data_IF_976035813292
#
_entry.id   IF_976035813292
#
_cell.length_a   1.000
_cell.length_b   1.000
_cell.length_c   1.000
_cell.angle_alpha   90.00
_cell.angle_beta   90.00
_cell.angle_gamma   90.00
#
_symmetry.space_group_name_H-M   'P 1'
#
loop_
_entity.id
_entity.type
_entity.pdbx_description
1 polymer ?
2 polymer ?
3 polymer ?
4 polymer ?
5 non-polymer ?
#
loop_
_entity_poly.entity_id
_entity_poly.type
_entity_poly.pdbx_seq_one_letter_code
_entity_poly.pdbx_strand_id
1 'polyribonucleotide' 'GGUUCGAAAUUAGGUGCGCUUCGCGUUACAGUUAAGGCUCUGAAAAGAGCCUUAAUUGUAAAACGCCUAUACAGUGAAGGGAUAUACGCUUGGGUUUGUCCAGCCUGAGCCUCUAUGCCAGAAAUGGCGCCUUCAUCGUGGGUUAGGACAUUUAAUUUU' ?
2 'polydeoxyribonucleotide' '(DC)(DA)(DT)(DT)(DT)(DG)(DA)(DC)(DC)(DC)(DG)(DC)(DG)(DA)(DA)(DG)(DC)(DG)(DC)(DA)(DC)(DC)(DT)(DA)(DA)(DT)(DT)(DT)(DC)(DG)(DA)(DA)(DG)(DC)(DC)(DC)(DT)' ?
4 'polydeoxyribonucleotide' '(DA)(DG)(DG)(DG)(DC)(DT)(DT)(DC)(DG)(DA)(DA)(DA)(DT)(DT)(DA)(DG)(DG)(DT)(DG)(DC)(DG)(DC)(DT)(DT)(DC)(DG)(DC)(DG)(DG)(DG)(DT)(DC)(DA)(DA)(DA)(DT)(DG)' ?
#
# COMPACT_ATOMS: atom_id res chain seq x y z
N UNK C 7 -11.16 26.60 -21.68
CA UNK C 7 -10.95 25.85 -20.41
C UNK C 7 -10.29 26.73 -19.36
N UNK C 8 -8.99 26.96 -19.50
CA UNK C 8 -8.25 27.76 -18.54
C UNK C 8 -7.91 27.05 -17.25
N UNK C 9 -8.20 25.75 -17.15
CA UNK C 9 -7.95 25.01 -15.91
C UNK C 9 -6.49 25.15 -15.50
N UNK C 10 -6.28 25.35 -14.20
CA UNK C 10 -4.94 25.38 -13.63
C UNK C 10 -4.95 24.71 -12.27
N UNK C 11 -4.11 23.69 -12.10
CA UNK C 11 -4.17 22.86 -10.91
C UNK C 11 -2.78 22.75 -10.30
N UNK C 12 -2.74 22.57 -8.98
CA UNK C 12 -1.49 22.52 -8.25
C UNK C 12 -1.70 22.17 -6.79
N UNK C 13 -0.77 21.40 -6.24
CA UNK C 13 -0.90 21.00 -4.84
C UNK C 13 -2.24 20.34 -4.60
N UNK C 14 -2.93 20.80 -3.55
CA UNK C 14 -4.22 20.24 -3.18
C UNK C 14 -5.39 20.92 -3.87
N UNK C 15 -5.16 21.91 -4.74
CA UNK C 15 -6.25 22.75 -5.23
C UNK C 15 -6.20 22.90 -6.74
N UNK C 16 -7.32 23.34 -7.31
CA UNK C 16 -7.40 23.61 -8.74
C UNK C 16 -8.37 24.78 -8.97
N UNK C 17 -8.27 25.38 -10.14
CA UNK C 17 -9.14 26.48 -10.50
C UNK C 17 -9.55 26.44 -11.96
N UNK C 18 -10.85 26.58 -12.22
CA UNK C 18 -11.36 26.59 -13.60
C UNK C 18 -11.57 28.04 -14.06
N UNK C 19 -10.43 28.71 -14.29
CA UNK C 19 -10.43 30.10 -14.70
C UNK C 19 -10.78 30.23 -16.19
N UNK C 20 -12.04 29.93 -16.50
CA UNK C 20 -12.53 29.98 -17.87
C UNK C 20 -12.30 31.37 -18.45
N UNK C 30 -15.40 32.35 -15.86
CA UNK C 30 -15.53 31.78 -14.53
C UNK C 30 -14.20 31.81 -13.79
N UNK C 31 -14.26 31.77 -12.45
CA UNK C 31 -13.05 31.73 -11.63
C UNK C 31 -13.22 30.78 -10.44
N UNK C 32 -13.94 29.67 -10.62
CA UNK C 32 -14.31 28.80 -9.52
C UNK C 32 -13.12 27.95 -9.09
N UNK C 33 -12.80 28.00 -7.79
CA UNK C 33 -11.78 27.13 -7.22
C UNK C 33 -12.42 25.85 -6.71
N UNK C 34 -11.64 24.78 -6.72
CA UNK C 34 -12.09 23.46 -6.33
C UNK C 34 -11.02 22.78 -5.48
N UNK C 35 -11.46 22.08 -4.45
CA UNK C 35 -10.58 21.32 -3.57
C UNK C 35 -10.64 19.85 -3.96
N UNK C 36 -9.48 19.28 -4.29
CA UNK C 36 -9.38 17.89 -4.69
C UNK C 36 -9.08 17.01 -3.48
N UNK C 37 -9.40 15.72 -3.63
CA UNK C 37 -9.11 14.75 -2.58
C UNK C 37 -7.62 14.43 -2.56
N UNK C 38 -6.97 14.74 -1.44
CA UNK C 38 -5.54 14.48 -1.26
C UNK C 38 -5.28 13.32 -0.32
N UNK C 39 -6.25 12.41 -0.19
CA UNK C 39 -6.14 11.28 0.72
C UNK C 39 -6.14 9.93 0.02
N UNK C 40 -6.75 9.83 -1.16
CA UNK C 40 -6.97 8.52 -1.79
C UNK C 40 -5.68 7.73 -1.89
N UNK C 41 -4.55 8.41 -2.05
CA UNK C 41 -3.27 7.71 -2.12
C UNK C 41 -2.96 7.04 -0.78
N UNK C 42 -3.04 7.78 0.32
CA UNK C 42 -2.78 7.20 1.62
C UNK C 42 -3.82 6.18 2.03
N UNK C 43 -5.04 6.28 1.50
CA UNK C 43 -6.07 5.30 1.79
C UNK C 43 -5.77 3.99 1.05
N UNK C 44 -5.37 4.08 -0.21
CA UNK C 44 -4.99 2.88 -0.94
C UNK C 44 -3.72 2.26 -0.36
N UNK C 45 -2.80 3.08 0.14
CA UNK C 45 -1.60 2.53 0.76
C UNK C 45 -1.92 1.64 1.95
N UNK C 46 -2.91 2.00 2.76
CA UNK C 46 -3.28 1.20 3.91
C UNK C 46 -4.34 0.16 3.59
N UNK C 47 -5.02 0.27 2.46
CA UNK C 47 -5.81 -0.82 1.91
C UNK C 47 -4.92 -1.87 1.27
N UNK C 48 -3.66 -1.54 1.03
CA UNK C 48 -2.67 -2.48 0.49
C UNK C 48 -1.88 -3.13 1.61
N UNK C 49 -1.46 -2.37 2.63
CA UNK C 49 -0.81 -2.96 3.78
C UNK C 49 -1.72 -3.99 4.44
N UNK C 50 -3.02 -3.69 4.50
CA UNK C 50 -3.97 -4.62 5.10
C UNK C 50 -4.10 -5.89 4.27
N UNK C 51 -4.14 -5.75 2.94
CA UNK C 51 -4.20 -6.93 2.08
C UNK C 51 -2.94 -7.78 2.22
N UNK C 52 -1.77 -7.14 2.34
CA UNK C 52 -0.55 -7.89 2.55
C UNK C 52 -0.54 -8.63 3.87
N UNK C 53 -1.01 -7.98 4.93
CA UNK C 53 -1.12 -8.63 6.23
C UNK C 53 -2.05 -9.84 6.13
N UNK C 54 -3.20 -9.66 5.49
CA UNK C 54 -4.15 -10.74 5.35
C UNK C 54 -3.56 -11.92 4.58
N UNK C 55 -2.83 -11.64 3.50
CA UNK C 55 -2.30 -12.71 2.67
C UNK C 55 -1.15 -13.44 3.37
N UNK C 56 -0.33 -12.71 4.11
CA UNK C 56 0.69 -13.34 4.93
C UNK C 56 0.05 -14.29 5.94
N UNK C 57 -1.01 -13.85 6.60
CA UNK C 57 -1.69 -14.70 7.58
C UNK C 57 -2.30 -15.93 6.90
N UNK C 58 -2.90 -15.76 5.73
CA UNK C 58 -3.51 -16.90 5.05
C UNK C 58 -2.45 -17.93 4.67
N UNK C 59 -1.29 -17.46 4.18
CA UNK C 59 -0.22 -18.40 3.86
C UNK C 59 0.33 -19.09 5.10
N UNK C 60 0.41 -18.38 6.24
CA UNK C 60 0.79 -19.04 7.47
C UNK C 60 -0.18 -20.15 7.84
N UNK C 61 -1.48 -19.90 7.69
CA UNK C 61 -2.46 -20.94 8.00
C UNK C 61 -2.32 -22.13 7.06
N UNK C 62 -2.11 -21.87 5.76
CA UNK C 62 -1.89 -22.95 4.81
C UNK C 62 -0.71 -23.82 5.21
N UNK C 63 0.42 -23.17 5.51
CA UNK C 63 1.63 -23.90 5.84
C UNK C 63 1.46 -24.70 7.13
N UNK C 64 0.81 -24.11 8.12
CA UNK C 64 0.59 -24.84 9.37
C UNK C 64 -0.32 -26.05 9.15
N UNK C 65 -1.38 -25.89 8.36
CA UNK C 65 -2.23 -27.03 8.06
C UNK C 65 -1.43 -28.15 7.44
N UNK C 66 -0.63 -27.82 6.42
CA UNK C 66 0.16 -28.84 5.73
C UNK C 66 1.14 -29.52 6.68
N UNK C 67 1.84 -28.75 7.50
CA UNK C 67 2.81 -29.31 8.43
C UNK C 67 2.13 -30.24 9.43
N UNK C 68 0.99 -29.81 9.97
CA UNK C 68 0.24 -30.65 10.91
C UNK C 68 -0.17 -31.96 10.26
N UNK C 69 -0.75 -31.89 9.06
CA UNK C 69 -1.17 -33.10 8.37
C UNK C 69 0.01 -34.06 8.21
N UNK C 70 1.15 -33.55 7.73
CA UNK C 70 2.29 -34.42 7.49
C UNK C 70 2.79 -35.04 8.80
N UNK C 71 2.93 -34.21 9.85
CA UNK C 71 3.47 -34.73 11.10
C UNK C 71 2.57 -35.80 11.69
N UNK C 72 1.25 -35.60 11.61
CA UNK C 72 0.34 -36.63 12.09
C UNK C 72 0.42 -37.88 11.24
N UNK C 73 0.68 -37.73 9.94
CA UNK C 73 0.75 -38.89 9.06
C UNK C 73 1.92 -39.81 9.38
N UNK C 74 3.00 -39.29 9.97
CA UNK C 74 4.20 -40.07 10.21
C UNK C 74 4.36 -40.43 11.68
N UNK C 75 3.29 -40.36 12.47
CA UNK C 75 3.31 -40.83 13.84
C UNK C 75 3.63 -39.78 14.89
N UNK C 76 4.09 -38.60 14.48
CA UNK C 76 4.34 -37.50 15.41
C UNK C 76 3.04 -36.73 15.64
N UNK C 77 2.10 -37.39 16.32
CA UNK C 77 0.81 -36.77 16.57
C UNK C 77 0.97 -35.54 17.47
N UNK C 78 -0.14 -34.82 17.65
CA UNK C 78 -0.12 -33.53 18.32
C UNK C 78 0.41 -33.62 19.75
N UNK C 79 0.25 -34.76 20.41
CA UNK C 79 0.68 -34.89 21.79
C UNK C 79 2.18 -35.12 21.93
N UNK C 80 2.85 -35.49 20.84
CA UNK C 80 4.29 -35.75 20.87
C UNK C 80 5.07 -34.44 20.89
N UNK C 81 6.24 -34.47 21.54
CA UNK C 81 7.08 -33.28 21.60
C UNK C 81 7.60 -32.86 20.24
N UNK C 82 7.80 -33.81 19.32
CA UNK C 82 8.26 -33.47 17.99
C UNK C 82 7.27 -32.52 17.31
N UNK C 83 5.99 -32.88 17.36
CA UNK C 83 4.96 -32.01 16.80
C UNK C 83 4.98 -30.65 17.47
N UNK C 84 5.08 -30.63 18.80
CA UNK C 84 5.08 -29.34 19.50
C UNK C 84 6.21 -28.46 18.98
N UNK C 85 7.43 -28.97 18.94
CA UNK C 85 8.57 -28.15 18.58
C UNK C 85 8.50 -27.72 17.12
N UNK C 86 8.16 -28.64 16.21
CA UNK C 86 8.16 -28.30 14.80
C UNK C 86 7.03 -27.34 14.48
N UNK C 87 5.85 -27.53 15.09
CA UNK C 87 4.73 -26.65 14.83
C UNK C 87 4.97 -25.27 15.42
N UNK C 88 5.66 -25.18 16.56
CA UNK C 88 6.01 -23.87 17.10
C UNK C 88 7.05 -23.17 16.24
N UNK C 89 7.98 -23.94 15.66
CA UNK C 89 8.97 -23.34 14.77
C UNK C 89 8.36 -22.88 13.45
N UNK C 90 7.30 -23.55 12.99
CA UNK C 90 6.69 -23.18 11.72
C UNK C 90 5.91 -21.88 11.79
N UNK C 91 5.67 -21.33 12.98
CA UNK C 91 4.96 -20.06 13.07
C UNK C 91 5.84 -18.89 12.65
N UNK C 92 7.11 -18.90 13.09
CA UNK C 92 8.08 -17.88 12.71
C UNK C 92 9.24 -18.57 12.01
N UNK C 93 9.14 -18.67 10.68
CA UNK C 93 10.10 -19.41 9.87
C UNK C 93 11.30 -18.58 9.42
N UNK C 94 11.32 -17.28 9.66
CA UNK C 94 12.42 -16.45 9.22
C UNK C 94 12.32 -16.04 7.76
N UNK C 95 13.20 -15.14 7.32
CA UNK C 95 13.19 -14.65 5.96
C UNK C 95 14.22 -15.37 5.10
N UNK C 96 14.00 -15.31 3.78
CA UNK C 96 14.89 -15.95 2.83
C UNK C 96 15.19 -15.08 1.62
N UNK C 97 14.94 -13.77 1.69
CA UNK C 97 15.26 -12.91 0.56
C UNK C 97 16.75 -12.67 0.42
N UNK C 98 17.54 -13.01 1.43
CA UNK C 98 18.98 -12.82 1.42
C UNK C 98 19.64 -14.08 1.98
N UNK C 99 20.95 -14.15 1.89
CA UNK C 99 21.59 -15.29 2.46
C UNK C 99 22.59 -14.89 3.44
N UNK C 100 22.74 -15.72 4.45
CA UNK C 100 23.71 -15.47 5.45
C UNK C 100 25.04 -16.10 5.02
N UNK C 133 15.16 -8.16 12.97
CA UNK C 133 13.92 -8.38 13.70
C UNK C 133 13.40 -9.81 13.51
N UNK C 134 14.14 -10.61 12.74
CA UNK C 134 13.74 -11.98 12.48
C UNK C 134 14.98 -12.84 12.27
N UNK C 135 14.79 -14.14 12.43
CA UNK C 135 15.84 -15.11 12.15
C UNK C 135 15.83 -15.45 10.65
N UNK C 136 16.93 -16.04 10.20
CA UNK C 136 17.02 -16.47 8.82
C UNK C 136 16.39 -17.85 8.65
N UNK C 137 15.94 -18.14 7.43
CA UNK C 137 15.34 -19.45 7.17
C UNK C 137 16.28 -20.57 7.59
N UNK C 138 17.59 -20.37 7.42
CA UNK C 138 18.57 -21.40 7.76
C UNK C 138 18.58 -21.73 9.25
N UNK C 139 18.44 -20.73 10.12
CA UNK C 139 18.41 -21.02 11.55
C UNK C 139 17.17 -21.81 11.93
N UNK C 140 16.01 -21.42 11.40
CA UNK C 140 14.78 -22.14 11.69
C UNK C 140 14.87 -23.58 11.20
N UNK C 141 15.41 -23.76 9.98
CA UNK C 141 15.52 -25.11 9.43
C UNK C 141 16.54 -25.93 10.21
N UNK C 142 17.60 -25.28 10.71
CA UNK C 142 18.55 -25.98 11.56
C UNK C 142 17.86 -26.48 12.83
N UNK C 143 17.02 -25.63 13.44
CA UNK C 143 16.30 -26.06 14.63
C UNK C 143 15.29 -27.16 14.31
N UNK C 144 14.66 -27.10 13.13
CA UNK C 144 13.73 -28.16 12.72
C UNK C 144 14.47 -29.48 12.57
N UNK C 145 15.64 -29.45 11.92
CA UNK C 145 16.45 -30.66 11.80
C UNK C 145 16.85 -31.19 13.16
N UNK C 146 17.26 -30.30 14.06
CA UNK C 146 17.62 -30.73 15.41
C UNK C 146 16.47 -31.45 16.08
N UNK C 147 15.28 -30.83 16.04
CA UNK C 147 14.12 -31.39 16.72
C UNK C 147 13.71 -32.73 16.11
N UNK C 148 13.72 -32.83 14.78
CA UNK C 148 13.28 -34.07 14.15
C UNK C 148 14.31 -35.18 14.26
N UNK C 149 15.59 -34.84 14.37
CA UNK C 149 16.60 -35.83 14.70
C UNK C 149 16.37 -36.36 16.11
N UNK C 150 16.19 -35.44 17.07
CA UNK C 150 15.90 -35.86 18.43
C UNK C 150 14.58 -36.61 18.54
N UNK C 151 13.71 -36.50 17.54
CA UNK C 151 12.49 -37.28 17.47
C UNK C 151 12.61 -38.61 16.79
N UNK C 152 13.81 -38.96 16.30
CA UNK C 152 14.04 -40.23 15.63
C UNK C 152 13.37 -40.29 14.25
N UNK C 153 13.38 -39.17 13.53
CA UNK C 153 12.81 -39.14 12.20
C UNK C 153 13.85 -39.49 11.14
N UNK C 154 13.38 -40.09 10.04
CA UNK C 154 14.25 -40.47 8.95
C UNK C 154 14.62 -39.27 8.09
N UNK C 155 15.63 -39.45 7.23
CA UNK C 155 16.09 -38.35 6.40
C UNK C 155 14.99 -37.84 5.47
N UNK C 156 14.21 -38.74 4.88
CA UNK C 156 13.14 -38.31 3.99
C UNK C 156 12.09 -37.51 4.73
N UNK C 157 11.79 -37.87 5.98
CA UNK C 157 10.81 -37.12 6.76
C UNK C 157 11.31 -35.71 7.05
N UNK C 158 12.56 -35.59 7.52
CA UNK C 158 13.12 -34.27 7.79
C UNK C 158 13.13 -33.45 6.52
N UNK C 159 13.45 -34.08 5.38
CA UNK C 159 13.51 -33.34 4.13
C UNK C 159 12.14 -32.86 3.69
N UNK C 160 11.09 -33.67 3.90
CA UNK C 160 9.75 -33.20 3.55
C UNK C 160 9.31 -32.08 4.46
N UNK C 161 9.65 -32.14 5.74
CA UNK C 161 9.33 -31.02 6.63
C UNK C 161 10.09 -29.76 6.22
N UNK C 162 11.32 -29.92 5.77
CA UNK C 162 12.07 -28.79 5.23
C UNK C 162 11.39 -28.22 3.99
N UNK C 163 10.88 -29.09 3.12
CA UNK C 163 10.16 -28.62 1.94
C UNK C 163 8.92 -27.85 2.32
N UNK C 164 8.23 -28.28 3.37
CA UNK C 164 7.08 -27.52 3.86
C UNK C 164 7.52 -26.16 4.40
N UNK C 165 8.62 -26.13 5.15
CA UNK C 165 9.11 -24.87 5.69
C UNK C 165 9.60 -23.92 4.61
N UNK C 166 9.95 -24.43 3.43
CA UNK C 166 10.41 -23.59 2.32
C UNK C 166 9.38 -23.40 1.22
N UNK C 167 8.17 -23.94 1.38
CA UNK C 167 7.21 -23.97 0.28
C UNK C 167 6.73 -22.57 -0.07
N UNK C 168 6.38 -22.39 -1.34
CA UNK C 168 5.82 -21.14 -1.85
C UNK C 168 4.33 -21.37 -2.12
N UNK C 169 3.48 -20.77 -1.30
CA UNK C 169 2.06 -21.11 -1.35
C UNK C 169 1.29 -20.25 -2.33
N UNK C 170 1.71 -19.00 -2.53
CA UNK C 170 1.13 -18.13 -3.54
C UNK C 170 2.19 -17.78 -4.57
N UNK C 171 1.98 -18.07 -5.86
CA UNK C 171 3.03 -17.84 -6.85
C UNK C 171 3.43 -16.38 -6.95
N UNK C 172 4.73 -16.15 -7.10
CA UNK C 172 5.26 -14.84 -7.43
C UNK C 172 5.20 -14.65 -8.94
N UNK C 173 4.31 -13.78 -9.40
CA UNK C 173 4.12 -13.52 -10.82
C UNK C 173 4.31 -12.03 -11.08
N UNK C 174 5.46 -11.65 -11.63
CA UNK C 174 5.80 -10.25 -11.83
C UNK C 174 6.49 -9.98 -13.17
N UNK C 175 6.73 -11.01 -13.96
CA UNK C 175 7.53 -10.85 -15.17
C UNK C 175 6.73 -10.30 -16.34
N UNK C 176 5.40 -10.35 -16.27
CA UNK C 176 4.57 -10.08 -17.44
C UNK C 176 3.28 -9.35 -17.07
N UNK C 177 3.34 -8.46 -16.08
CA UNK C 177 2.12 -7.92 -15.47
C UNK C 177 1.58 -6.67 -16.15
N UNK C 178 2.40 -5.64 -16.34
CA UNK C 178 1.99 -4.38 -16.94
C UNK C 178 2.32 -4.44 -18.42
N UNK C 179 1.33 -4.18 -19.27
CA UNK C 179 1.38 -4.49 -20.69
C UNK C 179 1.21 -3.22 -21.51
N UNK C 180 2.33 -2.58 -21.87
CA UNK C 180 2.35 -1.42 -22.75
C UNK C 180 2.08 -1.83 -24.19
N UNK C 181 1.00 -1.31 -24.78
CA UNK C 181 0.67 -1.64 -26.16
C UNK C 181 1.34 -0.68 -27.13
N UNK C 182 1.43 -1.11 -28.39
CA UNK C 182 2.17 -0.35 -29.39
C UNK C 182 1.47 0.96 -29.71
N UNK C 183 2.27 2.00 -29.94
CA UNK C 183 1.73 3.36 -30.01
C UNK C 183 0.95 3.59 -31.30
N UNK C 184 1.45 3.09 -32.43
CA UNK C 184 0.78 3.35 -33.70
C UNK C 184 -0.65 2.83 -33.63
N UNK C 185 -1.59 3.62 -34.17
CA UNK C 185 -3.01 3.34 -33.97
C UNK C 185 -3.41 1.98 -34.53
N UNK C 186 -2.74 1.51 -35.58
CA UNK C 186 -3.12 0.25 -36.21
C UNK C 186 -2.49 -0.97 -35.54
N UNK C 187 -1.65 -0.78 -34.53
CA UNK C 187 -0.95 -1.87 -33.86
C UNK C 187 -1.30 -1.84 -32.38
N UNK C 188 -2.30 -2.62 -32.00
CA UNK C 188 -2.65 -2.77 -30.61
C UNK C 188 -1.86 -3.81 -29.85
N UNK C 189 -0.76 -4.31 -30.43
CA UNK C 189 -0.06 -5.45 -29.87
C UNK C 189 0.85 -5.01 -28.73
N UNK C 190 1.37 -6.00 -28.01
CA UNK C 190 2.24 -5.75 -26.86
C UNK C 190 3.62 -5.31 -27.31
N UNK C 191 4.14 -4.28 -26.67
CA UNK C 191 5.54 -3.96 -26.86
C UNK C 191 6.39 -4.88 -25.98
N UNK C 192 7.64 -5.14 -26.39
CA UNK C 192 8.50 -6.00 -25.57
C UNK C 192 9.11 -5.24 -24.40
N UNK C 193 9.64 -6.01 -23.45
CA UNK C 193 10.56 -5.44 -22.48
C UNK C 193 11.82 -4.99 -23.21
N UNK C 194 12.36 -3.85 -22.79
CA UNK C 194 13.53 -3.30 -23.47
C UNK C 194 14.75 -4.22 -23.36
N UNK C 195 14.79 -5.10 -22.34
CA UNK C 195 15.89 -6.04 -22.23
C UNK C 195 15.78 -7.21 -23.20
N UNK C 196 14.59 -7.45 -23.74
CA UNK C 196 14.38 -8.52 -24.71
C UNK C 196 14.58 -8.06 -26.15
N UNK C 197 14.76 -6.76 -26.39
CA UNK C 197 14.96 -6.24 -27.73
C UNK C 197 16.19 -5.32 -27.76
N UNK C 198 17.20 -5.63 -26.95
CA UNK C 198 18.40 -4.80 -26.94
C UNK C 198 18.99 -4.65 -28.34
N UNK C 199 18.84 -5.66 -29.20
CA UNK C 199 19.35 -5.57 -30.55
C UNK C 199 18.65 -4.46 -31.33
N UNK C 200 17.32 -4.40 -31.24
CA UNK C 200 16.58 -3.36 -31.95
C UNK C 200 16.95 -1.98 -31.44
N UNK C 201 17.11 -1.83 -30.12
CA UNK C 201 17.46 -0.54 -29.56
C UNK C 201 18.87 -0.11 -29.96
N UNK C 202 19.80 -1.06 -30.06
CA UNK C 202 21.15 -0.72 -30.51
C UNK C 202 21.14 -0.35 -31.98
N UNK C 203 20.31 -1.04 -32.78
CA UNK C 203 20.18 -0.68 -34.19
C UNK C 203 19.62 0.72 -34.34
N UNK C 204 18.64 1.08 -33.49
CA UNK C 204 18.03 2.40 -33.57
C UNK C 204 19.07 3.51 -33.41
N UNK C 205 20.18 3.22 -32.75
CA UNK C 205 21.25 4.20 -32.58
C UNK C 205 22.31 4.07 -33.66
N UNK C 206 22.67 2.84 -34.02
CA UNK C 206 23.76 2.63 -34.95
C UNK C 206 23.36 2.96 -36.38
N UNK C 207 22.06 3.01 -36.69
CA UNK C 207 21.63 3.29 -38.05
C UNK C 207 21.94 4.72 -38.49
N UNK C 208 22.35 5.59 -37.57
CA UNK C 208 22.63 6.99 -37.88
C UNK C 208 24.12 7.32 -37.84
N UNK C 209 25.01 6.31 -37.73
CA UNK C 209 26.44 6.57 -37.75
C UNK C 209 26.95 6.78 -39.18
N UNK C 210 28.06 7.53 -39.34
CA UNK C 210 28.62 7.74 -40.68
C UNK C 210 29.45 6.58 -41.17
N UNK C 211 28.85 5.38 -41.24
CA UNK C 211 29.56 4.18 -41.67
C UNK C 211 28.64 3.39 -42.60
N UNK C 212 29.22 2.38 -43.25
CA UNK C 212 28.45 1.57 -44.18
C UNK C 212 27.65 0.52 -43.42
N UNK C 213 26.67 -0.06 -44.11
CA UNK C 213 25.78 -1.04 -43.49
C UNK C 213 26.55 -2.22 -42.92
N UNK C 214 27.58 -2.69 -43.63
CA UNK C 214 28.34 -3.85 -43.14
C UNK C 214 28.99 -3.54 -41.81
N UNK C 215 29.60 -2.36 -41.69
CA UNK C 215 30.20 -1.97 -40.42
C UNK C 215 29.14 -1.75 -39.35
N UNK C 216 27.97 -1.26 -39.74
CA UNK C 216 26.88 -1.11 -38.78
C UNK C 216 26.47 -2.46 -38.20
N UNK C 217 26.31 -3.46 -39.06
CA UNK C 217 25.94 -4.80 -38.58
C UNK C 217 27.04 -5.39 -37.72
N UNK C 218 28.30 -5.23 -38.12
CA UNK C 218 29.41 -5.74 -37.31
C UNK C 218 29.41 -5.09 -35.94
N UNK C 219 29.21 -3.77 -35.89
CA UNK C 219 29.19 -3.07 -34.60
C UNK C 219 28.03 -3.54 -33.74
N UNK C 220 26.86 -3.70 -34.36
CA UNK C 220 25.69 -4.19 -33.64
C UNK C 220 25.95 -5.54 -33.01
N UNK C 221 26.56 -6.46 -33.78
CA UNK C 221 26.85 -7.78 -33.25
C UNK C 221 27.98 -7.74 -32.21
N UNK C 222 28.91 -6.79 -32.34
CA UNK C 222 30.02 -6.73 -31.41
C UNK C 222 29.59 -6.20 -30.04
N UNK C 223 28.75 -5.17 -30.02
CA UNK C 223 28.38 -4.57 -28.74
C UNK C 223 27.51 -5.51 -27.92
N UNK C 224 26.60 -6.24 -28.55
CA UNK C 224 25.73 -7.18 -27.83
C UNK C 224 26.55 -8.28 -27.18
N UNK C 228 33.74 -9.62 -27.72
CA UNK C 228 33.82 -8.47 -28.61
C UNK C 228 33.52 -7.20 -27.83
N UNK C 229 34.44 -6.87 -26.91
CA UNK C 229 34.27 -5.71 -26.04
C UNK C 229 35.21 -4.61 -26.49
N UNK C 230 36.50 -4.90 -26.52
CA UNK C 230 37.47 -3.94 -27.01
C UNK C 230 37.20 -3.53 -28.45
N UNK C 231 36.46 -4.35 -29.20
CA UNK C 231 36.20 -4.01 -30.60
C UNK C 231 35.38 -2.72 -30.71
N UNK C 232 34.29 -2.62 -29.93
CA UNK C 232 33.47 -1.42 -29.97
C UNK C 232 34.25 -0.21 -29.47
N UNK C 233 35.08 -0.40 -28.44
CA UNK C 233 35.89 0.70 -27.94
C UNK C 233 36.85 1.20 -29.01
N UNK C 234 37.49 0.28 -29.74
CA UNK C 234 38.37 0.67 -30.82
C UNK C 234 37.61 1.36 -31.94
N UNK C 235 36.41 0.86 -32.27
CA UNK C 235 35.57 1.49 -33.28
C UNK C 235 35.31 2.95 -32.92
N UNK C 236 34.81 3.18 -31.71
CA UNK C 236 34.51 4.53 -31.28
C UNK C 236 35.77 5.39 -31.24
N UNK C 237 36.87 4.84 -30.72
CA UNK C 237 38.13 5.57 -30.65
C UNK C 237 38.60 6.00 -32.02
N UNK C 238 38.30 5.21 -33.06
CA UNK C 238 38.63 5.56 -34.43
C UNK C 238 37.50 6.30 -35.12
N UNK C 239 36.29 5.75 -35.10
CA UNK C 239 35.12 6.38 -35.71
C UNK C 239 34.46 7.33 -34.69
N UNK C 240 35.13 8.45 -34.46
CA UNK C 240 34.74 9.39 -33.41
C UNK C 240 33.23 9.56 -33.36
N UNK C 241 32.66 9.29 -32.18
CA UNK C 241 31.23 9.39 -31.96
C UNK C 241 30.97 10.12 -30.65
N UNK C 242 29.80 10.76 -30.56
CA UNK C 242 29.51 11.60 -29.40
C UNK C 242 29.45 10.77 -28.13
N UNK C 243 29.89 11.37 -27.02
CA UNK C 243 29.95 10.66 -25.75
C UNK C 243 28.57 10.18 -25.32
N UNK C 244 27.54 10.98 -25.57
CA UNK C 244 26.20 10.59 -25.17
C UNK C 244 25.72 9.37 -25.94
N UNK C 245 26.02 9.29 -27.23
CA UNK C 245 25.63 8.13 -28.01
C UNK C 245 26.32 6.87 -27.50
N UNK C 246 27.61 6.98 -27.19
CA UNK C 246 28.35 5.83 -26.67
C UNK C 246 27.77 5.39 -25.33
N UNK C 247 27.46 6.28 -24.41
CA UNK C 247 26.80 5.84 -23.19
C UNK C 247 25.52 5.21 -23.49
N UNK C 248 24.72 5.80 -24.33
CA UNK C 248 23.42 5.21 -24.59
C UNK C 248 23.53 3.77 -25.10
N UNK C 249 24.46 3.52 -26.03
CA UNK C 249 24.60 2.17 -26.55
C UNK C 249 25.11 1.23 -25.47
N UNK C 250 26.05 1.69 -24.64
CA UNK C 250 26.51 0.86 -23.53
C UNK C 250 25.38 0.57 -22.56
N UNK C 251 24.54 1.57 -22.27
CA UNK C 251 23.41 1.36 -21.38
C UNK C 251 22.46 0.31 -21.94
N UNK C 252 22.16 0.39 -23.23
CA UNK C 252 21.26 -0.58 -23.84
C UNK C 252 21.90 -1.97 -23.82
N UNK C 253 23.21 -2.04 -23.99
CA UNK C 253 23.88 -3.34 -24.05
C UNK C 253 23.98 -4.00 -22.68
N UNK C 254 24.23 -3.22 -21.63
CA UNK C 254 24.62 -3.75 -20.34
C UNK C 254 23.60 -3.56 -19.22
N UNK C 255 22.89 -2.43 -19.20
CA UNK C 255 22.08 -2.09 -18.03
C UNK C 255 20.84 -2.97 -17.94
N UNK C 256 20.29 -3.01 -16.73
CA UNK C 256 19.05 -3.72 -16.42
C UNK C 256 17.87 -2.88 -16.92
N UNK C 257 17.36 -3.21 -18.09
CA UNK C 257 16.36 -2.38 -18.77
C UNK C 257 14.97 -2.69 -18.23
N UNK C 258 14.55 -1.92 -17.23
CA UNK C 258 13.19 -2.04 -16.71
C UNK C 258 12.20 -1.42 -17.68
N UNK C 259 11.03 -2.04 -17.78
CA UNK C 259 9.95 -1.49 -18.56
C UNK C 259 10.01 -1.88 -20.03
N UNK C 260 9.01 -1.41 -20.76
CA UNK C 260 8.85 -1.72 -22.17
C UNK C 260 9.14 -0.51 -23.04
N UNK C 261 9.21 -0.76 -24.34
CA UNK C 261 9.42 0.28 -25.33
C UNK C 261 8.06 0.85 -25.77
N UNK C 262 8.12 2.06 -26.33
CA UNK C 262 6.89 2.68 -26.83
C UNK C 262 6.33 1.94 -28.02
N UNK C 263 7.17 1.19 -28.73
CA UNK C 263 6.79 0.51 -29.97
C UNK C 263 7.10 -0.97 -29.88
N UNK C 264 6.43 -1.75 -30.72
CA UNK C 264 6.64 -3.18 -30.78
C UNK C 264 7.93 -3.50 -31.53
N UNK C 265 8.17 -4.79 -31.77
CA UNK C 265 9.33 -5.18 -32.57
C UNK C 265 9.28 -4.55 -33.96
N UNK C 266 8.12 -4.59 -34.60
CA UNK C 266 7.99 -4.14 -35.98
C UNK C 266 8.01 -2.62 -36.11
N UNK C 267 8.02 -1.87 -35.01
CA UNK C 267 7.89 -0.42 -35.08
C UNK C 267 8.90 0.37 -34.26
N UNK C 268 9.85 -0.27 -33.58
CA UNK C 268 10.83 0.50 -32.80
C UNK C 268 11.63 1.41 -33.72
N UNK C 269 12.09 0.89 -34.86
CA UNK C 269 12.90 1.70 -35.76
C UNK C 269 12.06 2.66 -36.60
N UNK C 270 10.82 2.30 -36.89
CA UNK C 270 9.93 3.13 -37.70
C UNK C 270 9.35 4.31 -36.93
N UNK C 271 9.84 4.58 -35.72
CA UNK C 271 9.21 5.60 -34.87
C UNK C 271 9.23 6.98 -35.54
N UNK C 272 10.26 7.28 -36.34
CA UNK C 272 10.31 8.58 -36.98
C UNK C 272 9.13 8.78 -37.93
N UNK C 273 8.63 7.70 -38.53
CA UNK C 273 7.48 7.82 -39.42
C UNK C 273 6.21 8.17 -38.66
N UNK C 274 6.22 8.09 -37.33
CA UNK C 274 5.08 8.40 -36.50
C UNK C 274 5.35 9.54 -35.53
N UNK C 275 6.37 10.37 -35.80
CA UNK C 275 6.82 11.36 -34.84
C UNK C 275 5.75 12.39 -34.49
N UNK C 276 4.80 12.64 -35.38
CA UNK C 276 3.82 13.70 -35.14
C UNK C 276 2.78 13.33 -34.10
N UNK C 277 2.58 12.03 -33.86
CA UNK C 277 1.65 11.61 -32.82
C UNK C 277 2.26 11.87 -31.45
N UNK C 278 1.50 12.53 -30.57
CA UNK C 278 2.02 12.89 -29.27
C UNK C 278 2.15 11.66 -28.37
N UNK C 279 2.86 11.84 -27.26
CA UNK C 279 2.98 10.77 -26.28
C UNK C 279 1.61 10.42 -25.71
N UNK C 280 1.35 9.12 -25.59
CA UNK C 280 0.08 8.61 -25.11
C UNK C 280 0.22 8.07 -23.68
N UNK C 281 -0.92 7.87 -23.03
CA UNK C 281 -0.97 7.40 -21.65
C UNK C 281 -2.05 6.35 -21.52
N UNK C 282 -1.78 5.33 -20.70
CA UNK C 282 -2.75 4.27 -20.43
C UNK C 282 -2.83 3.86 -18.96
N UNK C 283 -1.81 4.16 -18.14
CA UNK C 283 -1.74 3.68 -16.76
C UNK C 283 -1.41 4.83 -15.81
N UNK C 284 -2.45 5.48 -15.28
CA UNK C 284 -2.28 6.54 -14.30
C UNK C 284 -2.71 6.04 -12.92
N UNK C 285 -2.07 6.58 -11.90
CA UNK C 285 -2.34 6.16 -10.53
C UNK C 285 -3.82 6.39 -10.20
N UNK C 286 -4.50 5.43 -9.56
CA UNK C 286 -5.93 5.64 -9.28
C UNK C 286 -6.23 6.87 -8.42
N UNK C 287 -5.32 7.28 -7.55
CA UNK C 287 -5.56 8.48 -6.76
C UNK C 287 -5.51 9.73 -7.64
N UNK C 288 -4.49 9.82 -8.49
CA UNK C 288 -4.45 10.92 -9.45
C UNK C 288 -5.63 10.86 -10.41
N UNK C 289 -6.04 9.66 -10.79
CA UNK C 289 -7.25 9.54 -11.62
C UNK C 289 -8.46 10.10 -10.89
N UNK C 290 -8.61 9.78 -9.60
CA UNK C 290 -9.74 10.30 -8.85
C UNK C 290 -9.71 11.83 -8.80
N UNK C 291 -8.55 12.40 -8.48
CA UNK C 291 -8.41 13.86 -8.48
C UNK C 291 -8.85 14.44 -9.82
N UNK C 292 -8.20 13.98 -10.90
CA UNK C 292 -8.37 14.60 -12.20
C UNK C 292 -9.80 14.41 -12.70
N UNK C 293 -10.40 13.25 -12.43
CA UNK C 293 -11.76 13.00 -12.88
C UNK C 293 -12.79 13.75 -12.05
N UNK C 294 -12.52 14.01 -10.77
CA UNK C 294 -13.39 14.92 -10.02
C UNK C 294 -13.33 16.33 -10.61
N UNK C 295 -12.13 16.79 -10.94
CA UNK C 295 -12.00 18.11 -11.56
C UNK C 295 -12.75 18.13 -12.90
N UNK C 296 -12.62 17.06 -13.68
CA UNK C 296 -13.28 17.01 -14.99
C UNK C 296 -14.79 16.91 -14.84
N UNK C 297 -15.30 16.22 -13.81
CA UNK C 297 -16.74 16.20 -13.57
C UNK C 297 -17.24 17.58 -13.17
N UNK C 298 -16.46 18.31 -12.36
CA UNK C 298 -16.82 19.69 -12.06
C UNK C 298 -16.89 20.52 -13.34
N UNK C 299 -15.90 20.34 -14.22
CA UNK C 299 -15.91 21.05 -15.50
C UNK C 299 -17.17 20.70 -16.29
N UNK C 300 -17.50 19.40 -16.35
CA UNK C 300 -18.66 18.97 -17.15
C UNK C 300 -19.97 19.52 -16.59
N UNK C 301 -20.11 19.57 -15.26
CA UNK C 301 -21.31 20.17 -14.68
C UNK C 301 -21.38 21.66 -14.99
N UNK C 302 -20.24 22.35 -14.89
CA UNK C 302 -20.16 23.76 -15.20
C UNK C 302 -19.78 23.97 -16.66
N UNK C 312 -5.60 26.21 -23.60
CA UNK C 312 -5.60 25.96 -22.16
C UNK C 312 -4.18 26.08 -21.61
N UNK C 313 -3.93 27.15 -20.87
CA UNK C 313 -2.64 27.33 -20.20
C UNK C 313 -2.70 26.67 -18.84
N UNK C 314 -2.47 25.35 -18.80
CA UNK C 314 -2.67 24.59 -17.58
C UNK C 314 -1.35 24.36 -16.83
N UNK C 315 -0.92 25.34 -16.05
CA UNK C 315 0.27 25.20 -15.22
C UNK C 315 0.00 24.20 -14.10
N UNK C 448 3.12 17.60 -8.87
CA UNK C 448 1.80 18.00 -9.34
C UNK C 448 1.70 17.84 -10.86
N UNK C 449 2.85 17.85 -11.53
CA UNK C 449 2.87 17.74 -12.98
C UNK C 449 2.48 16.36 -13.49
N UNK C 450 2.55 15.34 -12.63
CA UNK C 450 2.23 13.98 -13.06
C UNK C 450 0.79 13.95 -13.55
N UNK C 451 0.52 13.04 -14.48
CA UNK C 451 -0.84 12.88 -14.97
C UNK C 451 -1.27 13.96 -15.93
N UNK C 452 -0.31 14.89 -16.31
CA UNK C 452 -0.64 15.92 -17.31
C UNK C 452 -1.30 15.39 -18.56
N UNK C 453 -0.86 14.31 -19.12
CA UNK C 453 -1.40 13.82 -20.39
C UNK C 453 -2.79 13.23 -20.22
N UNK C 454 -3.09 12.62 -19.07
CA UNK C 454 -4.43 12.10 -18.86
C UNK C 454 -5.46 13.22 -18.84
N UNK C 455 -5.16 14.36 -18.23
CA UNK C 455 -6.06 15.50 -18.27
C UNK C 455 -6.17 15.92 -19.67
N UNK C 456 -5.01 16.15 -20.30
CA UNK C 456 -5.01 16.68 -21.66
C UNK C 456 -5.86 15.84 -22.60
N UNK C 457 -5.95 14.53 -22.37
CA UNK C 457 -6.76 13.66 -23.20
C UNK C 457 -8.21 13.60 -22.77
N UNK C 458 -8.50 13.79 -21.48
CA UNK C 458 -9.88 13.86 -21.05
C UNK C 458 -10.50 15.22 -21.37
N UNK C 459 -9.70 16.28 -21.35
CA UNK C 459 -10.21 17.59 -21.74
C UNK C 459 -10.71 17.58 -23.18
N UNK C 460 -10.09 16.77 -24.04
CA UNK C 460 -10.52 16.63 -25.42
C UNK C 460 -11.71 15.68 -25.57
N UNK C 461 -12.19 15.11 -24.47
CA UNK C 461 -13.30 14.16 -24.51
C UNK C 461 -14.31 14.49 -23.41
N UNK C 466 -11.28 17.24 -29.36
CA UNK C 466 -10.54 16.35 -30.24
C UNK C 466 -9.22 16.98 -30.66
N UNK C 467 -9.15 18.31 -30.63
CA UNK C 467 -7.93 19.01 -31.01
C UNK C 467 -7.63 20.20 -30.11
N UNK C 468 -8.11 20.21 -28.87
CA UNK C 468 -7.94 21.36 -27.99
C UNK C 468 -6.46 21.69 -27.80
N UNK C 469 -6.03 22.91 -28.10
CA UNK C 469 -4.65 23.29 -27.79
C UNK C 469 -4.39 23.34 -26.29
N UNK C 470 -3.13 23.12 -25.92
CA UNK C 470 -2.71 23.14 -24.52
C UNK C 470 -1.42 23.95 -24.44
N UNK C 471 -1.25 24.68 -23.33
CA UNK C 471 -0.09 25.54 -23.12
C UNK C 471 0.53 25.26 -21.75
N UNK C 472 0.85 23.99 -21.53
CA UNK C 472 1.60 23.59 -20.34
C UNK C 472 2.74 24.56 -20.05
N UNK C 495 -4.39 30.17 -0.40
CA UNK C 495 -5.81 29.90 -0.62
C UNK C 495 -6.38 30.74 -1.76
N UNK C 496 -5.54 31.64 -2.31
CA UNK C 496 -5.97 32.49 -3.42
C UNK C 496 -5.60 31.86 -4.75
N UNK C 497 -5.62 30.52 -4.81
CA UNK C 497 -5.19 29.82 -6.01
C UNK C 497 -5.95 30.29 -7.25
N UNK C 498 -7.23 30.61 -7.11
CA UNK C 498 -8.02 31.03 -8.26
C UNK C 498 -7.47 32.31 -8.89
N UNK C 499 -6.77 33.15 -8.12
CA UNK C 499 -6.15 34.34 -8.67
C UNK C 499 -4.89 34.02 -9.46
N UNK C 500 -4.15 32.99 -9.05
CA UNK C 500 -2.97 32.57 -9.81
C UNK C 500 -3.37 31.84 -11.09
N UNK C 501 -4.53 31.20 -11.10
CA UNK C 501 -5.00 30.49 -12.29
C UNK C 501 -5.26 31.47 -13.42
N UNK C 544 -14.69 12.96 1.02
CA UNK C 544 -14.60 11.64 1.64
C UNK C 544 -15.93 11.19 2.24
N UNK C 545 -16.21 9.89 2.14
CA UNK C 545 -17.42 9.29 2.70
C UNK C 545 -16.97 7.97 3.34
N UNK C 546 -16.60 8.03 4.62
CA UNK C 546 -16.06 6.85 5.29
C UNK C 546 -17.10 5.75 5.48
N UNK C 547 -18.37 6.04 5.24
CA UNK C 547 -19.40 5.03 5.24
C UNK C 547 -19.58 4.32 3.91
N UNK C 548 -18.71 4.58 2.95
CA UNK C 548 -18.81 3.96 1.65
C UNK C 548 -18.64 2.45 1.76
N UNK C 549 -19.17 1.75 0.76
CA UNK C 549 -19.21 0.28 0.68
C UNK C 549 -17.83 -0.35 0.59
N UNK C 550 -16.76 0.42 0.49
CA UNK C 550 -15.44 -0.15 0.38
C UNK C 550 -14.53 0.33 1.48
N UNK C 551 -15.09 1.08 2.43
CA UNK C 551 -14.32 1.56 3.56
C UNK C 551 -14.25 0.49 4.64
N UNK C 552 -13.31 0.65 5.56
CA UNK C 552 -13.15 -0.30 6.65
C UNK C 552 -14.43 -0.39 7.46
N UNK C 553 -14.87 -1.63 7.74
CA UNK C 553 -16.05 -1.83 8.57
C UNK C 553 -15.77 -1.58 10.04
N UNK C 554 -14.51 -1.63 10.45
CA UNK C 554 -14.16 -1.40 11.86
C UNK C 554 -12.68 -1.10 11.94
N UNK C 555 -12.23 -0.82 13.17
CA UNK C 555 -10.83 -0.54 13.41
C UNK C 555 -9.96 -1.75 13.06
N UNK C 556 -8.65 -1.51 13.01
CA UNK C 556 -7.68 -2.56 12.71
C UNK C 556 -7.14 -3.25 13.96
N UNK C 557 -7.17 -2.60 15.11
CA UNK C 557 -6.69 -3.20 16.34
C UNK C 557 -7.87 -3.60 17.20
N UNK C 558 -8.10 -4.89 17.45
CA UNK C 558 -9.27 -5.28 18.27
C UNK C 558 -9.13 -4.76 19.69
N UNK C 559 -10.28 -4.54 20.33
CA UNK C 559 -10.34 -4.07 21.69
C UNK C 559 -10.77 -5.20 22.63
N UNK C 560 -10.52 -4.99 23.91
CA UNK C 560 -10.98 -5.88 24.98
C UNK C 560 -12.23 -5.27 25.60
N UNK C 561 -13.28 -6.07 25.73
CA UNK C 561 -14.57 -5.62 26.25
C UNK C 561 -15.00 -6.60 27.34
N UNK C 562 -14.63 -6.31 28.58
CA UNK C 562 -14.85 -7.23 29.68
C UNK C 562 -15.76 -6.58 30.73
N UNK C 563 -16.85 -7.27 31.05
CA UNK C 563 -17.82 -6.83 32.04
C UNK C 563 -18.11 -5.33 31.91
N UNK C 564 -18.39 -4.93 30.67
CA UNK C 564 -18.84 -3.58 30.40
C UNK C 564 -17.75 -2.55 30.20
N UNK C 565 -16.50 -2.89 30.44
CA UNK C 565 -15.39 -1.95 30.32
C UNK C 565 -14.66 -2.23 29.01
N UNK C 566 -14.46 -1.17 28.23
CA UNK C 566 -13.64 -1.24 27.04
C UNK C 566 -12.22 -0.82 27.42
N UNK C 567 -11.26 -1.71 27.19
CA UNK C 567 -9.86 -1.42 27.40
C UNK C 567 -9.07 -1.98 26.24
N UNK C 568 -7.79 -1.63 26.18
CA UNK C 568 -6.86 -2.19 25.21
C UNK C 568 -5.46 -1.97 25.72
N UNK C 569 -4.55 -2.84 25.32
CA UNK C 569 -3.17 -2.69 25.73
C UNK C 569 -2.45 -1.74 24.80
N UNK C 570 -1.87 -0.68 25.37
CA UNK C 570 -1.06 0.27 24.63
C UNK C 570 0.32 0.31 25.26
N UNK C 571 1.34 0.43 24.42
CA UNK C 571 2.71 0.49 24.92
C UNK C 571 2.90 1.78 25.72
N UNK C 572 3.80 1.72 26.71
CA UNK C 572 4.05 2.90 27.52
C UNK C 572 4.51 4.05 26.66
N UNK C 573 5.22 3.76 25.57
CA UNK C 573 5.61 4.75 24.60
C UNK C 573 4.53 5.04 23.57
N UNK C 574 3.29 4.63 23.85
CA UNK C 574 2.15 4.90 23.00
C UNK C 574 1.00 5.54 23.78
N UNK C 575 1.16 5.72 25.09
CA UNK C 575 0.15 6.34 25.94
C UNK C 575 0.57 7.79 26.15
N UNK C 576 -0.37 8.71 25.97
CA UNK C 576 -0.04 10.12 25.87
C UNK C 576 -0.03 10.80 27.23
N UNK C 577 0.89 11.76 27.38
CA UNK C 577 0.93 12.57 28.59
C UNK C 577 -0.37 13.34 28.76
N UNK C 578 -0.85 13.42 30.00
CA UNK C 578 -2.15 13.98 30.28
C UNK C 578 -3.29 13.01 30.09
N UNK C 579 -3.01 11.79 29.64
CA UNK C 579 -4.04 10.79 29.40
C UNK C 579 -3.80 9.52 30.22
N UNK C 580 -2.78 9.53 31.09
CA UNK C 580 -2.42 8.32 31.83
C UNK C 580 -3.52 7.89 32.79
N UNK C 581 -4.51 8.74 33.02
CA UNK C 581 -5.66 8.37 33.84
C UNK C 581 -6.47 7.23 33.23
N UNK C 582 -6.33 6.95 31.94
CA UNK C 582 -6.98 5.80 31.34
C UNK C 582 -6.28 4.49 31.68
N UNK C 583 -5.02 4.52 32.11
CA UNK C 583 -4.32 3.31 32.50
C UNK C 583 -5.08 2.66 33.65
N UNK C 584 -5.43 1.39 33.48
CA UNK C 584 -6.24 0.70 34.47
C UNK C 584 -5.47 0.53 35.78
N UNK C 585 -4.24 0.07 35.70
CA UNK C 585 -3.48 -0.23 36.91
C UNK C 585 -3.21 1.04 37.70
N UNK C 586 -3.60 0.89 39.06
CA UNK C 586 -3.33 2.00 39.93
C UNK C 586 -1.85 2.23 40.14
N UNK C 587 -1.10 1.26 40.30
CA UNK C 587 0.33 1.32 40.54
C UNK C 587 1.06 1.89 39.34
N UNK C 588 0.73 1.42 38.14
CA UNK C 588 1.40 1.92 36.95
C UNK C 588 0.92 3.31 36.56
N UNK C 589 -0.30 3.70 36.91
CA UNK C 589 -0.67 5.10 36.78
C UNK C 589 0.25 5.98 37.61
N UNK C 590 0.46 5.61 38.87
CA UNK C 590 1.35 6.40 39.72
C UNK C 590 2.77 6.39 39.17
N UNK C 591 3.23 5.24 38.68
CA UNK C 591 4.58 5.17 38.12
C UNK C 591 4.71 6.06 36.88
N UNK C 592 3.67 6.06 36.03
CA UNK C 592 3.72 6.88 34.82
C UNK C 592 3.69 8.37 35.16
N UNK C 593 2.90 8.75 36.18
CA UNK C 593 2.91 10.14 36.62
C UNK C 593 4.27 10.52 37.21
N UNK C 594 4.87 9.62 37.98
CA UNK C 594 6.21 9.86 38.51
C UNK C 594 7.22 9.98 37.38
N UNK C 595 6.99 9.29 36.27
CA UNK C 595 7.88 9.43 35.12
C UNK C 595 7.67 10.76 34.42
N UNK C 596 6.43 11.23 34.23
CA UNK C 596 6.20 12.52 33.45
C UNK C 596 6.59 13.83 34.21
N UNK C 597 6.54 13.89 35.53
CA UNK C 597 7.01 15.06 36.29
C UNK C 597 8.53 15.19 36.26
N UNK C 598 9.22 14.04 35.78
CA UNK C 598 10.63 14.23 35.43
C UNK C 598 10.83 14.43 33.93
N UNK C 599 10.03 13.76 33.10
CA UNK C 599 10.19 13.84 31.65
C UNK C 599 9.55 15.09 31.05
N UNK C 600 8.59 15.70 31.55
CA UNK C 600 8.03 16.95 31.03
C UNK C 600 7.46 16.68 29.69
N UNK C 601 6.79 15.48 29.59
CA UNK C 601 6.38 15.06 28.26
C UNK C 601 5.10 15.75 27.79
N UNK C 602 4.56 16.68 28.58
CA UNK C 602 3.28 17.29 28.24
C UNK C 602 3.28 17.95 26.87
N UNK C 603 4.44 18.39 26.38
CA UNK C 603 4.48 19.06 25.08
C UNK C 603 4.37 18.05 23.94
N UNK C 604 5.34 17.13 23.85
CA UNK C 604 5.28 16.11 22.82
C UNK C 604 4.21 15.07 23.04
N UNK C 605 3.95 14.72 24.31
CA UNK C 605 2.82 13.89 24.70
C UNK C 605 3.00 12.43 24.29
N UNK C 606 4.08 12.09 23.59
CA UNK C 606 4.21 10.72 23.09
C UNK C 606 5.11 9.85 23.95
N UNK C 607 5.99 10.43 24.76
CA UNK C 607 6.99 9.67 25.50
C UNK C 607 7.89 8.90 24.52
N UNK C 608 8.96 8.31 25.01
CA UNK C 608 9.98 7.77 24.12
C UNK C 608 10.59 6.52 24.73
N UNK C 609 11.09 5.64 23.86
CA UNK C 609 11.65 4.37 24.30
C UNK C 609 12.75 4.56 25.33
N UNK C 610 13.67 5.50 25.08
CA UNK C 610 14.73 5.75 26.05
C UNK C 610 14.16 6.22 27.38
N UNK C 611 13.17 7.10 27.36
CA UNK C 611 12.57 7.58 28.59
C UNK C 611 11.86 6.46 29.34
N UNK C 612 11.11 5.62 28.62
CA UNK C 612 10.43 4.50 29.26
C UNK C 612 11.43 3.53 29.89
N UNK C 613 12.50 3.23 29.17
CA UNK C 613 13.53 2.34 29.71
C UNK C 613 14.17 2.94 30.95
N UNK C 614 14.48 4.23 30.90
CA UNK C 614 15.10 4.88 32.06
C UNK C 614 14.15 4.90 33.25
N UNK C 615 12.85 5.10 32.99
CA UNK C 615 11.86 5.15 34.06
C UNK C 615 11.57 3.78 34.67
N UNK C 616 12.05 2.70 34.06
CA UNK C 616 11.80 1.37 34.59
C UNK C 616 10.59 0.67 34.01
N UNK C 617 10.19 1.04 32.80
CA UNK C 617 9.09 0.37 32.11
C UNK C 617 9.56 -0.73 31.17
N UNK C 618 10.86 -1.02 31.15
CA UNK C 618 11.41 -2.08 30.31
C UNK C 618 11.34 -3.39 31.09
N UNK C 619 10.21 -4.08 30.94
CA UNK C 619 9.91 -5.28 31.70
C UNK C 619 9.80 -6.53 30.84
N UNK C 620 9.79 -6.38 29.51
CA UNK C 620 9.49 -7.49 28.61
C UNK C 620 10.70 -8.38 28.39
N UNK C 621 10.51 -9.39 27.52
CA UNK C 621 11.52 -10.43 27.31
C UNK C 621 12.85 -9.83 26.89
N UNK C 622 12.85 -9.00 25.85
CA UNK C 622 14.08 -8.44 25.29
C UNK C 622 14.46 -7.11 25.93
N UNK C 623 14.10 -6.91 27.19
CA UNK C 623 14.28 -5.61 27.85
C UNK C 623 13.46 -4.55 27.15
N UNK C 624 12.41 -4.98 26.46
CA UNK C 624 11.57 -4.10 25.67
C UNK C 624 10.53 -3.43 26.57
N UNK C 625 10.08 -2.24 26.17
CA UNK C 625 9.15 -1.48 27.02
C UNK C 625 7.84 -2.22 27.14
N UNK C 626 7.34 -2.32 28.36
CA UNK C 626 6.12 -3.06 28.65
C UNK C 626 4.92 -2.39 28.00
N UNK C 627 3.75 -2.96 28.25
CA UNK C 627 2.48 -2.42 27.82
C UNK C 627 1.54 -2.30 29.01
N UNK C 628 0.66 -1.32 28.97
CA UNK C 628 -0.34 -1.09 30.00
C UNK C 628 -1.72 -1.17 29.38
N UNK C 629 -2.64 -1.79 30.12
CA UNK C 629 -4.04 -1.79 29.70
C UNK C 629 -4.67 -0.45 30.07
N UNK C 630 -5.33 0.17 29.08
CA UNK C 630 -5.92 1.49 29.24
C UNK C 630 -7.35 1.46 28.78
N UNK C 631 -8.21 2.20 29.47
CA UNK C 631 -9.60 2.33 29.06
C UNK C 631 -9.70 3.21 27.82
N UNK C 632 -10.66 2.90 26.97
CA UNK C 632 -10.78 3.51 25.65
C UNK C 632 -11.79 4.65 25.73
N UNK C 633 -11.29 5.88 25.73
CA UNK C 633 -12.14 7.05 25.54
C UNK C 633 -12.51 7.20 24.07
N UNK C 634 -13.54 8.00 23.82
CA UNK C 634 -13.99 8.21 22.46
C UNK C 634 -14.76 7.07 21.87
N UNK C 635 -15.12 6.07 22.68
CA UNK C 635 -15.87 4.92 22.22
C UNK C 635 -17.02 4.67 23.18
N UNK C 636 -17.95 3.91 22.65
CA UNK C 636 -19.04 3.54 23.44
C UNK C 636 -19.48 2.19 23.17
N UNK C 637 -20.48 1.75 23.91
CA UNK C 637 -20.88 0.36 23.72
C UNK C 637 -21.55 0.15 22.46
N UNK C 638 -22.25 1.13 21.99
CA UNK C 638 -22.96 1.07 20.73
C UNK C 638 -22.08 0.83 19.53
N UNK C 639 -20.79 1.15 19.64
CA UNK C 639 -19.84 0.93 18.55
C UNK C 639 -19.15 -0.43 18.62
N UNK C 640 -19.32 -1.17 19.71
CA UNK C 640 -18.61 -2.44 19.86
C UNK C 640 -19.28 -3.50 19.00
N UNK C 641 -18.48 -4.21 18.21
CA UNK C 641 -18.92 -5.42 17.54
C UNK C 641 -17.98 -6.55 17.93
N UNK C 642 -18.47 -7.78 17.81
CA UNK C 642 -17.66 -8.96 18.08
C UNK C 642 -17.69 -9.88 16.87
N UNK C 643 -16.52 -10.13 16.30
CA UNK C 643 -16.33 -11.10 15.22
C UNK C 643 -15.31 -12.11 15.70
N UNK C 644 -15.67 -13.39 15.62
CA UNK C 644 -14.86 -14.47 16.22
C UNK C 644 -14.61 -14.09 17.68
N UNK C 645 -13.36 -14.09 18.14
CA UNK C 645 -13.07 -13.69 19.51
C UNK C 645 -12.82 -12.19 19.64
N UNK C 646 -12.63 -11.48 18.53
CA UNK C 646 -12.20 -10.10 18.56
C UNK C 646 -13.37 -9.15 18.75
N UNK C 647 -13.14 -8.09 19.54
CA UNK C 647 -14.07 -6.99 19.69
C UNK C 647 -13.47 -5.76 19.02
N UNK C 648 -14.24 -5.13 18.14
CA UNK C 648 -13.78 -4.00 17.36
C UNK C 648 -14.70 -2.79 17.56
N UNK C 649 -14.09 -1.61 17.56
CA UNK C 649 -14.84 -0.36 17.43
C UNK C 649 -15.16 -0.10 15.97
N UNK C 650 -16.45 0.08 15.67
CA UNK C 650 -16.90 0.41 14.32
C UNK C 650 -17.43 1.83 14.29
N UNK C 651 -16.83 2.68 13.45
CA UNK C 651 -17.28 4.05 13.27
C UNK C 651 -18.42 4.17 12.28
N UNK C 652 -18.79 3.08 11.60
CA UNK C 652 -19.83 3.12 10.59
C UNK C 652 -21.04 2.36 11.12
N UNK C 653 -21.21 2.35 12.44
CA UNK C 653 -22.35 1.67 13.03
C UNK C 653 -23.68 2.31 12.60
N UNK C 654 -23.67 3.61 12.31
CA UNK C 654 -24.87 4.32 11.92
C UNK C 654 -24.93 4.50 10.41
N UNK C 655 -26.01 4.01 9.81
CA UNK C 655 -26.31 4.32 8.42
C UNK C 655 -27.41 5.39 8.31
N UNK C 656 -28.20 5.59 9.34
CA UNK C 656 -29.25 6.58 9.30
C UNK C 656 -29.97 6.65 10.62
N UNK C 657 -31.01 7.47 10.65
CA UNK C 657 -31.89 7.58 11.82
C UNK C 657 -33.33 7.53 11.32
N UNK C 658 -34.16 6.73 11.98
CA UNK C 658 -35.57 6.63 11.62
C UNK C 658 -36.42 7.45 12.58
N UNK C 670 -34.43 7.28 16.45
CA UNK C 670 -33.63 6.10 16.81
C UNK C 670 -32.68 5.75 15.68
N UNK C 671 -31.40 5.59 16.02
CA UNK C 671 -30.38 5.33 15.01
C UNK C 671 -30.62 3.99 14.34
N UNK C 672 -30.18 3.89 13.09
CA UNK C 672 -30.29 2.67 12.30
C UNK C 672 -28.93 1.99 12.24
N UNK C 673 -28.89 0.71 12.58
CA UNK C 673 -27.64 -0.02 12.67
C UNK C 673 -27.18 -0.48 11.29
N UNK C 674 -25.87 -0.62 11.14
CA UNK C 674 -25.27 -1.03 9.88
C UNK C 674 -25.71 -2.46 9.53
N UNK C 675 -26.33 -2.68 8.36
CA UNK C 675 -26.71 -4.06 8.01
C UNK C 675 -25.54 -5.01 7.90
N UNK C 676 -24.33 -4.49 7.69
CA UNK C 676 -23.13 -5.32 7.61
C UNK C 676 -22.54 -5.65 8.97
N UNK C 677 -23.21 -5.26 10.06
CA UNK C 677 -22.72 -5.52 11.41
C UNK C 677 -23.82 -5.89 12.38
N UNK C 678 -25.06 -6.04 11.93
CA UNK C 678 -26.17 -6.28 12.85
C UNK C 678 -25.96 -7.55 13.66
N UNK C 679 -25.38 -8.58 13.05
CA UNK C 679 -25.16 -9.85 13.73
C UNK C 679 -23.96 -9.83 14.66
N UNK C 680 -23.19 -8.74 14.67
CA UNK C 680 -21.96 -8.67 15.44
C UNK C 680 -21.97 -7.63 16.54
N UNK C 681 -23.01 -6.83 16.66
CA UNK C 681 -23.09 -5.84 17.73
C UNK C 681 -23.25 -6.53 19.07
N UNK C 682 -22.42 -6.13 20.04
CA UNK C 682 -22.48 -6.72 21.37
C UNK C 682 -23.73 -6.25 22.11
N UNK C 683 -23.99 -4.95 22.09
CA UNK C 683 -25.18 -4.43 22.76
C UNK C 683 -26.39 -4.56 21.84
N UNK C 684 -27.49 -5.14 22.31
CA UNK C 684 -28.66 -5.33 21.44
C UNK C 684 -29.30 -3.99 21.11
N UNK C 685 -29.90 -3.86 19.93
CA UNK C 685 -30.53 -2.60 19.57
C UNK C 685 -31.80 -2.37 20.38
N UNK C 686 -32.17 -1.11 20.65
CA UNK C 686 -33.43 -0.84 21.35
C UNK C 686 -34.63 -1.44 20.65
N UNK C 695 -36.60 8.60 8.18
CA UNK C 695 -35.52 7.77 7.66
C UNK C 695 -34.37 8.64 7.13
N UNK C 696 -33.93 9.57 7.96
CA UNK C 696 -32.91 10.53 7.56
C UNK C 696 -31.56 9.84 7.42
N UNK C 697 -31.03 9.82 6.20
CA UNK C 697 -29.66 9.39 5.99
C UNK C 697 -28.72 10.56 6.23
N UNK C 698 -27.42 10.28 6.22
CA UNK C 698 -26.45 11.33 6.46
C UNK C 698 -26.37 12.28 5.26
N UNK C 699 -26.03 13.54 5.54
CA UNK C 699 -25.85 14.55 4.51
C UNK C 699 -27.14 14.85 3.74
N UNK C 700 -28.28 14.41 4.25
CA UNK C 700 -29.54 14.75 3.61
C UNK C 700 -29.90 16.20 3.91
N UNK C 701 -30.67 16.81 3.00
CA UNK C 701 -31.16 18.16 3.20
C UNK C 701 -32.40 18.13 4.08
N UNK C 702 -32.36 18.88 5.18
CA UNK C 702 -33.44 18.89 6.16
C UNK C 702 -33.68 20.33 6.63
N UNK C 703 -34.87 20.55 7.18
CA UNK C 703 -35.26 21.86 7.67
C UNK C 703 -35.55 21.81 9.17
N UNK C 713 -26.60 17.30 7.35
CA UNK C 713 -26.28 16.51 8.54
C UNK C 713 -24.80 16.13 8.50
N UNK C 714 -24.04 16.61 9.49
CA UNK C 714 -22.61 16.34 9.54
C UNK C 714 -22.24 15.19 10.46
N UNK C 715 -22.99 14.99 11.53
CA UNK C 715 -22.88 13.80 12.36
C UNK C 715 -24.29 13.35 12.69
N UNK C 716 -24.48 12.03 12.79
CA UNK C 716 -25.81 11.44 12.79
C UNK C 716 -26.08 10.78 14.14
N UNK C 717 -27.36 10.62 14.43
CA UNK C 717 -27.78 9.98 15.65
C UNK C 717 -29.28 10.13 15.81
N UNK C 718 -29.76 9.89 17.03
CA UNK C 718 -31.14 10.19 17.35
C UNK C 718 -31.38 11.69 17.44
N UNK C 719 -30.34 12.51 17.60
CA UNK C 719 -30.48 13.95 17.51
C UNK C 719 -29.28 14.36 16.71
N UNK C 720 -29.40 14.30 15.40
CA UNK C 720 -28.27 14.54 14.49
C UNK C 720 -27.70 15.95 14.63
N UNK C 721 -26.41 16.06 14.32
CA UNK C 721 -25.73 17.35 14.19
C UNK C 721 -25.95 17.85 12.78
N UNK C 722 -26.48 19.07 12.66
CA UNK C 722 -26.95 19.59 11.38
C UNK C 722 -26.31 20.94 11.13
N UNK C 723 -25.75 21.09 9.93
CA UNK C 723 -25.27 22.39 9.44
C UNK C 723 -25.60 22.51 7.96
N UNK C 734 -22.46 24.01 14.25
CA UNK C 734 -22.25 23.27 15.50
C UNK C 734 -23.56 23.13 16.26
N UNK C 735 -24.67 23.23 15.54
CA UNK C 735 -26.00 23.13 16.15
C UNK C 735 -26.50 21.69 16.01
N UNK C 736 -27.11 21.17 17.07
CA UNK C 736 -27.65 19.82 17.08
C UNK C 736 -29.12 19.87 17.44
N UNK C 737 -29.94 19.08 16.75
CA UNK C 737 -31.37 19.09 16.98
C UNK C 737 -31.96 17.72 16.69
N UNK C 738 -33.14 17.49 17.25
CA UNK C 738 -33.85 16.22 17.12
C UNK C 738 -35.04 16.29 16.17
N UNK C 739 -35.70 17.45 16.06
CA UNK C 739 -36.94 17.59 15.30
C UNK C 739 -36.69 17.97 13.84
N UNK C 740 -35.57 17.54 13.27
CA UNK C 740 -35.37 17.76 11.84
C UNK C 740 -36.52 17.19 11.04
N UNK C 741 -36.78 17.80 9.89
CA UNK C 741 -37.82 17.38 8.96
C UNK C 741 -37.24 17.23 7.56
N UNK C 742 -37.82 16.32 6.79
CA UNK C 742 -37.33 16.06 5.44
C UNK C 742 -37.54 17.26 4.53
N UNK C 743 -36.56 17.51 3.67
CA UNK C 743 -36.62 18.67 2.77
C UNK C 743 -35.89 18.37 1.47
X LIG E 1 3.42 -2.02 -33.56
#
# INVERSE_FOLDING_TARGET
>C
MERELVLGIAYGGKYTGLAVVDRRHNQVLYANRLKMRDDVAGILKDRRKQRGIRRTAQTKKKRLRELKNYLKSIGYNESTATFETVYSLAHKRGYDYADMPEEKTSEEIEAMDVEERKQWEKEKQEWEETKRNSRHRKEVVKDVHKAMIEGRATEEQIKRVERIFNKQYRPKRFNNRILTKCKVEDCGVNTPLRKNVRDLLIENIVRFFPIEQSEKDNLKDAVLDKNRREEVKSFFRKHKTDEHIRKQVYDIADNKLSGRTVFCKEHILEHTEHSKEERKVFRLAPSLKTKIENVLAVIKDEILPKFTVNKVVMESNNFDIAAKTQGKKRLAKEEYGKGPREGKETRKEALLRETDGRCIYCGKSIDISNAHDDAIFPRKAGGLNIFANLVACCAVCNENKKGRTPLESGISPKPEIIAFMKNDLKKKILEDARNINTVDFNKYMSHASIGWRYMRDRLRESAGNKKLPIERQSGIYTAYFRRWWGFKKERGNTLHHALDAVILASRKGYSDDGLVDMTLKPKYNKGGEFDPEKHLPEPIEFKMDKGSRGSALHDRNPLSYKKGIITRRFMVTEIECGKEDDVISETYREKLKEAFKRFDTKKGKCLTDKEAKEAGFCIKKNELVMSLKCSIKGTGPGQMIRINNNVFKTNVHNVGVDVYLDEKGKKKAYERKNPRLSKHFIEPPPQPNGRVSFTLKRRDMVTVEGEDAIYRIKKLGTSPTIEAVVGSDGKTRTVSATKLTKANSAE
>E hetero
1 ZN ZN
#
